data_IF_170312805926
#
_entry.id   IF_170312805926
#
_cell.length_a   1.000
_cell.length_b   1.000
_cell.length_c   1.000
_cell.angle_alpha   90.00
_cell.angle_beta   90.00
_cell.angle_gamma   90.00
#
_symmetry.space_group_name_H-M   'P 1'
#
loop_
_entity.id
_entity.type
_entity.pdbx_description
1 polymer ?
#
# COMPACT_ATOMS: atom_id res chain seq x y z
N UNK A 1 2.10 -23.15 2.29
CA UNK A 1 1.53 -24.05 1.27
C UNK A 1 1.94 -23.30 0.01
N UNK A 2 2.10 -24.37 -1.14
CA UNK A 2 2.10 -24.19 -2.45
C UNK A 2 1.00 -23.80 -3.11
N UNK A 3 1.02 -22.68 -3.81
CA UNK A 3 -0.07 -22.86 -4.94
C UNK A 3 -0.31 -23.28 -5.77
N UNK A 4 -1.16 -24.39 -6.10
CA UNK A 4 -1.59 -25.77 -7.30
C UNK A 4 -1.85 -24.36 -8.22
N UNK A 5 -1.11 -24.77 -9.61
CA UNK A 5 -1.41 -24.53 -11.14
C UNK A 5 -2.67 -25.07 -11.65
N UNK A 6 -3.75 -24.32 -11.77
CA UNK A 6 -4.94 -25.32 -12.51
C UNK A 6 -4.41 -25.92 -13.87
N UNK A 7 -4.63 -26.84 -14.16
CA UNK A 7 -4.31 -27.36 -15.33
C UNK A 7 -4.47 -27.14 -16.96
N UNK A 8 -5.76 -26.31 -16.48
CA UNK A 8 -6.12 -25.66 -18.17
C UNK A 8 -5.68 -23.96 -18.61
N UNK A 9 -4.94 -23.63 -17.00
CA UNK A 9 -3.77 -22.67 -17.84
C UNK A 9 -2.76 -22.41 -18.21
N UNK A 10 -2.28 -23.60 -19.20
CA UNK A 10 -1.11 -23.61 -19.22
C UNK A 10 0.11 -22.70 -19.83
N UNK A 11 -1.01 -21.60 -20.15
CA UNK A 11 -0.46 -20.91 -21.28
C UNK A 11 0.50 -19.80 -20.16
N UNK A 12 0.28 -19.63 -19.15
CA UNK A 12 0.78 -18.44 -18.25
C UNK A 12 -0.61 -17.75 -17.54
N UNK A 13 -0.32 -16.52 -16.33
CA UNK A 13 -1.10 -16.32 -15.34
C UNK A 13 -2.07 -15.20 -16.22
N UNK A 14 -3.28 -15.64 -16.27
CA UNK A 14 -4.42 -14.75 -16.75
C UNK A 14 -4.29 -13.24 -16.27
N UNK A 15 -4.33 -12.19 -17.35
CA UNK A 15 -4.08 -10.81 -17.53
C UNK A 15 -4.76 -10.45 -16.10
N UNK A 16 -6.42 -11.16 -15.97
CA UNK A 16 -6.98 -10.67 -14.65
C UNK A 16 -6.45 -10.52 -13.49
N UNK A 17 -5.67 -12.07 -13.32
CA UNK A 17 -5.02 -12.14 -11.83
C UNK A 17 -4.05 -11.11 -12.01
N UNK A 18 -3.22 -10.67 -12.75
CA UNK A 18 -1.71 -10.20 -13.16
C UNK A 18 -1.97 -8.23 -12.58
N UNK A 19 -3.36 -8.26 -13.29
CA UNK A 19 -3.96 -6.79 -12.95
C UNK A 19 -4.08 -6.96 -11.19
N UNK A 20 -5.15 -7.75 -11.07
CA UNK A 20 -5.68 -7.87 -9.88
C UNK A 20 -4.36 -7.49 -8.29
N UNK A 21 -2.85 -8.32 -8.44
CA UNK A 21 -2.23 -8.24 -8.29
C UNK A 21 -1.57 -6.93 -7.89
N UNK A 22 -1.69 -6.26 -9.29
CA UNK A 22 -0.80 -4.38 -9.40
C UNK A 22 -1.97 -4.02 -8.69
N UNK A 23 -3.35 -4.02 -8.38
CA UNK A 23 -3.91 -3.24 -7.86
C UNK A 23 -4.17 -3.40 -6.30
N UNK A 24 -3.54 -4.84 -5.51
CA UNK A 24 -2.95 -4.78 -4.48
C UNK A 24 -1.39 -4.01 -3.48
N UNK A 25 -0.73 -4.18 -4.47
CA UNK A 25 0.03 -3.42 -4.41
C UNK A 25 0.60 -2.00 -4.49
N UNK A 26 -0.54 -1.17 -5.56
CA UNK A 26 -0.94 -0.20 -5.79
C UNK A 26 -1.76 0.55 -3.87
N UNK A 27 -2.46 -0.60 -3.76
CA UNK A 27 -3.21 -0.37 -2.36
C UNK A 27 -2.11 -0.14 -1.43
N UNK A 28 -0.74 -1.09 -1.17
CA UNK A 28 -0.30 -1.25 -0.30
C UNK A 28 0.65 0.14 -0.53
N UNK A 29 1.03 0.49 -1.65
CA UNK A 29 1.71 1.87 -2.13
C UNK A 29 1.33 2.90 -1.49
N UNK A 30 -0.07 2.92 -1.30
CA UNK A 30 -0.84 4.50 -0.98
C UNK A 30 -0.79 4.57 0.60
N UNK A 31 -0.62 3.51 1.30
CA UNK A 31 -0.91 3.20 2.77
C UNK A 31 0.63 3.38 3.31
N UNK A 32 1.63 2.87 2.69
CA UNK A 32 3.37 2.88 2.59
C UNK A 32 4.06 3.50 1.66
N UNK A 33 4.47 4.96 2.17
CA UNK A 33 5.44 5.58 1.19
C UNK A 33 6.86 4.81 0.66
N UNK A 34 7.33 4.05 1.81
CA UNK A 34 8.66 2.73 1.74
C UNK A 34 7.80 1.51 1.04
N UNK A 35 6.86 1.35 0.40
CA UNK A 35 6.07 0.26 -0.13
C UNK A 35 7.10 -0.59 -0.73
N UNK A 36 7.73 0.06 -2.05
CA UNK A 36 8.58 -0.49 -3.07
C UNK A 36 9.68 -1.54 -2.26
N UNK A 37 10.19 -1.13 -1.41
CA UNK A 37 11.24 -1.15 -0.76
C UNK A 37 11.11 -2.92 0.37
N UNK A 38 9.84 -2.30 1.11
CA UNK A 38 9.43 -3.34 1.59
C UNK A 38 8.95 -4.57 1.18
N UNK A 39 8.79 -4.67 -0.29
CA UNK A 39 8.16 -5.53 -0.97
C UNK A 39 9.38 -6.25 -1.64
N UNK A 40 10.62 -5.43 -1.81
CA UNK A 40 11.64 -5.99 -2.05
C UNK A 40 12.32 -6.76 -1.03
N UNK A 41 12.44 -6.23 0.24
CA UNK A 41 12.80 -7.05 1.37
C UNK A 41 12.15 -8.02 1.92
N UNK A 42 10.78 -7.89 1.42
CA UNK A 42 10.26 -9.21 1.07
C UNK A 42 10.68 -10.09 0.36
N UNK A 43 10.82 -10.41 -0.35
CA UNK A 43 11.45 -11.05 -1.49
C UNK A 43 12.31 -11.56 -1.08
N UNK A 44 13.25 -10.58 -0.78
CA UNK A 44 14.67 -11.33 -0.44
C UNK A 44 14.43 -12.35 1.10
N UNK A 45 14.18 -11.90 2.03
CA UNK A 45 13.55 -12.94 3.22
C UNK A 45 12.83 -13.90 2.62
N UNK A 46 11.78 -14.01 1.60
CA UNK A 46 11.51 -15.47 1.07
C UNK A 46 11.92 -16.39 0.20
N UNK A 47 13.66 -15.48 -0.17
CA UNK A 47 14.49 -16.29 -1.41
C UNK A 47 13.96 -16.32 -2.59
N UNK A 48 12.90 -15.16 -2.58
CA UNK A 48 12.21 -14.99 -4.25
C UNK A 48 13.17 -14.59 -4.95
N UNK A 49 14.56 -14.13 -5.18
CA UNK A 49 15.39 -13.48 -6.13
C UNK A 49 15.17 -13.87 -7.95
N UNK A 50 15.11 -15.79 -7.59
CA UNK A 50 15.22 -16.21 -8.89
C UNK A 50 14.22 -15.67 -9.77
N UNK A 51 12.74 -15.36 -9.12
CA UNK A 51 11.58 -14.61 -9.55
C UNK A 51 11.15 -13.17 -9.93
N UNK A 52 11.93 -12.01 -8.43
CA UNK A 52 11.67 -10.87 -8.56
C UNK A 52 13.04 -10.46 -7.99
N UNK A 53 14.15 -10.41 -8.98
CA UNK A 53 15.68 -10.36 -9.10
C UNK A 53 16.03 -9.47 -8.51
N UNK A 54 15.62 -8.02 -9.15
CA UNK A 54 15.65 -6.42 -8.28
C UNK A 54 14.75 -5.32 -8.54
N UNK A 55 14.87 -3.98 -8.25
CA UNK A 55 13.68 -3.18 -8.36
C UNK A 55 12.94 -3.12 -9.94
N UNK A 56 14.12 -3.15 -10.69
CA UNK A 56 13.86 -2.90 -12.32
C UNK A 56 13.46 -4.36 -12.92
N UNK A 57 13.61 -5.55 -12.52
CA UNK A 57 12.94 -6.61 -12.72
C UNK A 57 11.46 -6.74 -11.94
N UNK A 58 11.48 -6.06 -10.61
CA UNK A 58 9.68 -5.96 -9.95
C UNK A 58 8.82 -4.87 -10.69
N UNK A 59 9.74 -3.43 -11.45
CA UNK A 59 9.09 -2.64 -11.94
C UNK A 59 8.13 -3.75 -13.07
N UNK A 60 9.25 -4.13 -13.98
CA UNK A 60 8.87 -4.84 -15.22
C UNK A 60 7.08 -5.65 -14.82
N UNK A 61 7.61 -6.79 -13.93
CA UNK A 61 6.28 -7.21 -13.53
C UNK A 61 5.33 -6.50 -13.29
N UNK A 62 5.82 -5.79 -12.54
CA UNK A 62 4.61 -5.06 -12.59
C UNK A 62 3.24 -3.83 -13.23
N UNK A 63 4.22 -3.48 -14.01
CA UNK A 63 3.71 -3.05 -15.72
C UNK A 63 3.16 -3.96 -16.57
N UNK A 64 2.40 -4.97 -16.08
CA UNK A 64 1.71 -5.83 -16.90
C UNK A 64 0.30 -5.30 -16.98
N UNK A 65 -0.16 -4.60 -15.94
CA UNK A 65 -1.32 -3.98 -16.52
C UNK A 65 -1.75 -3.02 -17.24
N UNK A 66 -2.46 -3.43 -17.89
CA UNK A 66 -2.77 -2.38 -19.08
C UNK A 66 -3.51 -0.79 -18.85
N UNK A 67 -4.03 -0.39 -17.62
CA UNK A 67 -4.10 0.56 -16.86
C UNK A 67 -3.15 1.23 -16.26
N UNK A 68 -1.92 0.83 -16.67
CA UNK A 68 -0.31 1.72 -16.31
C UNK A 68 -0.55 2.96 -17.40
N UNK A 69 0.48 3.82 -17.07
CA UNK A 69 0.88 4.99 -18.43
C UNK A 69 1.69 4.19 -19.10
N UNK A 70 2.71 3.21 -18.40
CA UNK A 70 3.49 2.72 -19.37
C UNK A 70 3.76 0.93 -18.96
N UNK A 71 2.37 0.83 -19.47
CA UNK A 71 2.16 -0.84 -19.78
C UNK A 71 3.23 -1.96 -20.99
N UNK A 72 3.64 -3.12 -20.31
CA UNK A 72 3.72 -3.90 -21.45
C UNK A 72 2.88 -5.07 -21.99
N UNK A 73 2.83 -5.44 -22.64
CA UNK A 73 2.32 -6.94 -23.70
C UNK A 73 2.57 -8.03 -23.36
N UNK A 74 3.30 -8.31 -22.08
CA UNK A 74 3.60 -9.73 -21.66
C UNK A 74 2.93 -10.37 -20.76
N UNK A 75 2.89 -11.25 -21.01
CA UNK A 75 2.23 -12.46 -20.08
C UNK A 75 3.04 -12.66 -18.88
N UNK A 76 2.61 -12.55 -17.50
CA UNK A 76 2.91 -13.00 -16.19
C UNK A 76 3.29 -14.39 -16.32
N UNK A 77 4.32 -14.90 -16.21
CA UNK A 77 4.73 -16.49 -15.45
C UNK A 77 4.40 -17.13 -14.28
N UNK A 78 3.19 -17.80 -14.19
CA UNK A 78 2.88 -18.41 -12.90
C UNK A 78 3.51 -18.55 -11.69
N UNK A 79 4.89 -19.16 -11.82
CA UNK A 79 6.61 -18.58 -10.46
C UNK A 79 6.29 -17.32 -10.60
N UNK A 80 6.14 -16.47 -11.29
CA UNK A 80 6.38 -15.15 -11.21
C UNK A 80 5.00 -14.49 -10.13
N UNK A 81 3.82 -14.82 -10.83
CA UNK A 81 2.58 -14.57 -10.13
C UNK A 81 2.92 -14.92 -8.30
N UNK A 82 3.45 -16.51 -8.28
CA UNK A 82 3.13 -16.65 -6.72
C UNK A 82 4.00 -16.44 -6.14
N UNK A 83 5.65 -16.10 -6.78
CA UNK A 83 6.24 -14.84 -5.90
C UNK A 83 5.30 -13.70 -5.30
N UNK A 84 4.62 -13.23 -6.72
CA UNK A 84 4.03 -11.57 -6.16
C UNK A 84 3.32 -11.71 -5.26
N UNK A 85 2.06 -12.70 -5.31
CA UNK A 85 1.18 -13.30 -4.14
C UNK A 85 2.12 -13.27 -2.73
N UNK A 86 2.99 -14.15 -2.70
CA UNK A 86 3.63 -14.38 -1.40
C UNK A 86 4.30 -12.74 -0.91
N UNK A 87 5.17 -12.66 -1.90
CA UNK A 87 5.77 -11.60 -1.22
C UNK A 87 3.95 -10.31 -0.46
N UNK A 88 3.44 -9.95 -1.36
CA UNK A 88 2.12 -8.78 -1.13
C UNK A 88 1.24 -9.25 0.20
N UNK A 89 1.17 -10.51 0.19
CA UNK A 89 0.97 -11.27 1.82
C UNK A 89 1.37 -10.77 2.37
N UNK A 90 3.09 -11.16 2.36
CA UNK A 90 4.02 -10.73 3.55
C UNK A 90 3.71 -9.38 3.97
N UNK A 91 4.07 -8.71 3.28
CA UNK A 91 3.29 -7.16 3.09
C UNK A 91 2.16 -6.87 3.80
N UNK A 92 1.34 -7.14 3.62
CA UNK A 92 0.02 -7.32 3.78
C UNK A 92 -0.37 -7.47 5.51
N UNK A 93 0.67 -8.62 6.04
CA UNK A 93 -0.03 -8.99 7.29
C UNK A 93 1.08 -8.14 8.20
N UNK A 94 2.26 -7.30 7.98
CA UNK A 94 2.73 -5.99 8.68
C UNK A 94 1.26 -4.95 8.65
N UNK A 95 0.92 -4.42 7.33
CA UNK A 95 -0.16 -3.39 7.51
C UNK A 95 -1.42 -3.83 8.27
N UNK A 96 -1.77 -5.31 8.03
CA UNK A 96 -3.13 -5.20 8.36
C UNK A 96 -3.29 -4.82 9.83
N UNK A 97 -2.56 -4.65 11.42
CA UNK A 97 -3.06 -3.99 12.46
C UNK A 97 -3.00 -2.58 12.40
N UNK A 98 -2.16 -1.75 11.30
CA UNK A 98 -2.55 -0.36 11.21
C UNK A 98 -4.19 -0.47 10.54
N UNK A 99 -4.01 -1.27 9.53
CA UNK A 99 -5.42 -0.84 8.72
C UNK A 99 -6.34 -0.98 9.75
N UNK A 100 -6.62 -2.20 10.41
CA UNK A 100 -7.81 -2.58 11.59
C UNK A 100 -7.65 -1.66 12.18
N UNK A 101 -6.62 -1.05 12.90
CA UNK A 101 -6.58 0.46 13.75
C UNK A 101 -7.64 1.18 13.06
N UNK A 102 -7.12 1.98 11.71
CA UNK A 102 -7.81 2.88 10.82
C UNK A 102 -9.13 2.73 10.62
N UNK A 103 -9.42 1.56 10.80
CA UNK A 103 -11.03 1.06 10.36
C UNK A 103 -11.45 1.27 11.26
N UNK A 104 -11.44 0.96 12.79
CA UNK A 104 -11.95 1.00 13.61
C UNK A 104 -12.24 2.41 14.65
N UNK A 105 -11.06 3.50 14.27
CA UNK A 105 -10.67 4.81 14.51
C UNK A 105 -11.72 5.37 13.77
N UNK A 106 -11.75 5.20 12.37
CA UNK A 106 -13.13 6.09 11.66
C UNK A 106 -14.47 5.85 11.99
N UNK A 107 -14.33 4.53 11.94
CA UNK A 107 -15.65 3.78 12.80
C UNK A 107 -16.23 4.86 14.08
N UNK A 108 -15.06 4.80 15.01
CA UNK A 108 -15.27 5.78 16.26
C UNK A 108 -15.61 7.15 15.88
N UNK A 109 -14.50 7.61 14.75
CA UNK A 109 -15.11 9.31 14.28
C UNK A 109 -16.49 9.54 14.10
N UNK A 110 -16.65 8.45 13.47
CA UNK A 110 -18.04 9.03 12.84
C UNK A 110 -19.19 8.25 13.70
N UNK A 111 -18.83 7.73 15.03
CA UNK A 111 -19.96 7.61 15.57
C UNK A 111 -19.91 8.30 16.91
N UNK A 112 -18.83 9.89 16.91
CA UNK A 112 -18.84 10.51 17.67
C UNK A 112 -17.74 10.11 18.97
N UNK A 113 -17.48 9.42 19.21
CA UNK A 113 -16.76 8.68 20.18
C UNK A 113 -15.31 9.18 20.14
N UNK A 114 -14.95 10.27 19.85
CA UNK A 114 -13.59 10.51 19.74
C UNK A 114 -12.87 10.71 20.76
N UNK A 115 -13.26 10.95 22.16
CA UNK A 115 -13.07 11.32 23.79
C UNK A 115 -12.25 9.63 24.25
N UNK A 116 -12.71 8.51 23.88
CA UNK A 116 -12.68 7.20 23.85
C UNK A 116 -11.15 6.64 23.07
N UNK A 117 -10.64 7.45 22.41
CA UNK A 117 -9.54 7.33 21.56
C UNK A 117 -8.50 8.30 22.04
N UNK A 118 -8.70 9.31 22.90
CA UNK A 118 -7.40 9.92 23.88
C UNK A 118 -7.45 10.47 22.70
N UNK A 119 -8.05 11.66 21.46
CA UNK A 119 -7.28 11.96 20.40
C UNK A 119 -8.35 13.42 20.26
N UNK A 120 -8.37 13.61 21.12
CA UNK A 120 -9.74 14.85 21.34
C UNK A 120 -8.82 16.62 21.58
N UNK A 121 -7.66 16.43 20.78
CA UNK A 121 -6.76 17.23 20.55
C UNK A 121 -7.21 17.10 18.79
N UNK A 122 -7.34 16.20 18.57
CA UNK A 122 -7.62 16.13 16.43
C UNK A 122 -9.16 16.25 16.54
N UNK A 123 -9.98 17.13 17.41
CA UNK A 123 -11.15 17.44 16.97
C UNK A 123 -11.66 18.49 15.93
N UNK A 124 -10.81 19.44 15.87
CA UNK A 124 -10.21 20.48 15.38
C UNK A 124 -10.45 20.51 13.64
N UNK A 125 -9.74 18.96 13.74
CA UNK A 125 -9.51 18.30 11.97
C UNK A 125 -10.91 17.73 11.43
N UNK A 126 -11.86 17.13 12.35
CA UNK A 126 -13.32 16.92 12.19
C UNK A 126 -14.58 17.76 11.30
N UNK A 127 -14.46 18.86 11.94
CA UNK A 127 -14.60 20.18 12.02
C UNK A 127 -15.01 20.93 10.50
N UNK A 128 -13.74 20.17 9.93
CA UNK A 128 -13.28 21.10 8.17
C UNK A 128 -14.92 20.33 7.69
N UNK A 129 -15.74 21.34 7.18
CA UNK A 129 -16.69 21.44 6.21
C UNK A 129 -16.02 22.12 5.40
N UNK A 130 -15.94 21.10 4.24
CA UNK A 130 -15.63 21.97 2.92
C UNK A 130 -16.88 23.05 2.08
N UNK A 131 -17.29 23.81 2.55
CA UNK A 131 -18.39 24.88 2.10
C UNK A 131 -17.70 26.36 1.96
N UNK A 132 -17.74 26.70 0.61
CA UNK A 132 -17.60 27.79 0.06
C UNK A 132 -16.41 28.54 0.61
N UNK A 133 -15.78 29.62 -0.21
CA UNK A 133 -15.15 30.63 -0.42
C UNK A 133 -14.70 31.36 1.15
N UNK A 134 -13.66 31.32 1.69
CA UNK A 134 -13.78 31.98 2.94
C UNK A 134 -12.67 31.88 3.50
N UNK A 135 -11.34 32.30 3.68
CA UNK A 135 -10.33 32.19 4.21
C UNK A 135 -9.45 30.93 4.78
N UNK A 136 -8.14 30.84 4.15
CA UNK A 136 -7.83 29.33 5.07
C UNK A 136 -6.98 29.56 5.87
N UNK A 137 -7.27 29.38 7.38
CA UNK A 137 -6.76 29.46 8.32
C UNK A 137 -6.52 27.90 8.94
N UNK A 138 -5.75 27.27 8.37
CA UNK A 138 -5.32 25.80 8.41
C UNK A 138 -4.93 25.51 9.63
N UNK A 139 -5.77 24.48 10.44
CA UNK A 139 -5.03 24.43 12.04
C UNK A 139 -3.96 23.27 12.02
N UNK A 140 -2.68 23.90 12.21
CA UNK A 140 -1.20 23.77 11.87
C UNK A 140 -1.26 22.69 12.95
N UNK A 141 -0.69 21.51 11.96
CA UNK A 141 -0.47 20.51 12.60
C UNK A 141 0.76 20.55 13.83
N UNK A 142 0.18 20.21 14.78
CA UNK A 142 1.24 20.36 15.89
C UNK A 142 1.91 19.36 16.17
N UNK A 143 2.57 19.12 14.98
CA UNK A 143 3.97 17.78 14.66
C UNK A 143 4.92 18.75 14.42
N UNK A 144 5.56 19.70 15.36
CA UNK A 144 6.46 20.61 15.55
C UNK A 144 7.48 19.71 15.75
N UNK A 145 8.22 19.80 14.91
CA UNK A 145 9.85 18.74 14.64
C UNK A 145 10.40 19.56 15.26
N UNK A 146 11.14 19.36 16.86
CA UNK A 146 12.19 20.47 17.01
C UNK A 146 12.99 21.04 16.02
N UNK A 147 13.22 22.01 15.08
CA UNK A 147 13.74 22.82 14.53
C UNK A 147 14.51 23.81 15.64
N UNK A 148 15.92 22.75 16.03
CA UNK A 148 16.75 23.48 16.74
C UNK A 148 17.16 25.00 16.67
N UNK A 149 17.01 25.70 17.93
CA UNK A 149 16.93 26.78 18.08
C UNK A 149 19.10 26.95 17.87
N UNK A 150 19.37 27.22 16.67
CA UNK A 150 21.08 27.80 16.27
C UNK A 150 20.79 29.38 16.67
N UNK A 151 20.83 29.52 17.40
CA UNK A 151 21.90 31.15 17.53
C UNK A 151 22.54 31.52 16.32
N UNK A 152 22.35 32.01 15.78
CA UNK A 152 23.69 33.54 15.27
C UNK A 152 23.00 34.78 14.75
#
# INVERSE_FOLDING_TARGET
MPLEVPTDLAHGCPRSVGMQLDHLMLAIEAMNLEAVEALLAASQELGLEKWIPHRVGFWRLRNTNPLRKQYRRVTLQWEEAKALVAVVCRVAQQLNTALRFLVMTHQQVLEGKLESLGLQQNQAYLDFTPIGSGNYTKPVCAISYPIGTGQI
#
